data_IF_875362810439
#
_entry.id   IF_875362810439
#
_cell.length_a   1.000
_cell.length_b   1.000
_cell.length_c   1.000
_cell.angle_alpha   90.00
_cell.angle_beta   90.00
_cell.angle_gamma   90.00
#
_symmetry.space_group_name_H-M   'P 1'
#
loop_
_entity.id
_entity.type
_entity.pdbx_description
1 polymer ?
#
# COMPACT_ATOMS: atom_id res chain seq x y z
N UNK A 1 -5.58 -14.40 -15.30
CA UNK A 1 -5.45 -13.83 -14.00
C UNK A 1 -5.22 -12.27 -13.97
N UNK A 2 -6.27 -11.58 -13.45
CA UNK A 2 -7.05 -10.27 -13.61
C UNK A 2 -6.29 -9.39 -11.86
N UNK A 3 -5.70 -8.09 -12.23
CA UNK A 3 -5.86 -7.60 -10.42
C UNK A 3 -6.65 -6.84 -10.74
N UNK A 4 -7.03 -6.48 -9.45
CA UNK A 4 -7.59 -5.48 -8.83
C UNK A 4 -6.80 -4.49 -7.79
N UNK A 5 -6.63 -2.98 -8.66
CA UNK A 5 -5.63 -2.13 -7.36
C UNK A 5 -6.60 -1.78 -6.74
N UNK A 6 -6.60 -1.45 -5.69
CA UNK A 6 -7.13 -0.84 -4.43
C UNK A 6 -6.52 0.20 -4.29
N UNK A 7 -7.16 1.45 -4.44
CA UNK A 7 -6.30 2.79 -4.01
C UNK A 7 -7.09 3.82 -3.11
N UNK A 8 -6.84 3.59 -1.75
CA UNK A 8 -7.73 4.01 -0.55
C UNK A 8 -7.41 5.73 -0.81
N UNK A 9 -8.19 6.64 -0.74
CA UNK A 9 -7.85 7.92 -0.98
C UNK A 9 -8.76 8.74 0.12
N UNK A 10 -8.07 10.22 0.74
CA UNK A 10 -8.60 10.67 1.56
C UNK A 10 -7.67 11.84 1.40
N UNK A 11 -8.66 13.29 0.94
CA UNK A 11 -8.44 14.77 0.16
C UNK A 11 -6.62 14.41 -0.74
N UNK A 12 -6.92 13.79 -1.35
CA UNK A 12 -6.05 13.44 -2.36
C UNK A 12 -6.13 14.07 -3.69
N UNK A 13 -6.53 15.87 -3.87
CA UNK A 13 -7.38 15.99 -5.04
C UNK A 13 -6.08 16.56 -6.22
N UNK A 14 -4.95 16.87 -5.38
CA UNK A 14 -3.33 17.24 -5.83
C UNK A 14 -3.18 16.20 -7.02
N UNK A 15 -3.15 15.02 -6.57
CA UNK A 15 -2.34 14.18 -6.84
C UNK A 15 -2.82 12.64 -7.68
N UNK A 16 -4.39 12.63 -7.04
CA UNK A 16 -5.22 11.13 -7.31
C UNK A 16 -4.84 11.21 -9.07
N UNK A 17 -5.35 12.04 -9.12
CA UNK A 17 -5.47 12.66 -11.12
C UNK A 17 -4.33 11.69 -11.76
N UNK A 18 -2.88 12.28 -11.56
CA UNK A 18 -1.83 11.69 -11.78
C UNK A 18 -1.43 10.11 -11.29
N UNK A 19 -1.60 9.90 -10.23
CA UNK A 19 -1.47 8.21 -10.05
C UNK A 19 -2.36 7.66 -11.02
N UNK A 20 -3.73 7.75 -11.22
CA UNK A 20 -4.69 7.24 -12.07
C UNK A 20 -4.22 7.25 -13.07
N UNK A 21 -4.25 8.27 -13.93
CA UNK A 21 -3.23 8.19 -15.34
C UNK A 21 -2.23 7.53 -15.14
N UNK A 22 -1.04 7.06 -14.45
CA UNK A 22 0.09 6.00 -14.39
C UNK A 22 -0.94 4.67 -14.66
N UNK A 23 -1.61 4.72 -13.74
CA UNK A 23 -2.50 2.84 -14.38
C UNK A 23 -3.14 2.79 -15.26
N UNK A 24 -3.33 3.82 -16.08
CA UNK A 24 -3.85 3.85 -17.51
C UNK A 24 -3.80 2.58 -18.00
N UNK A 25 -2.68 2.13 -18.31
CA UNK A 25 -1.81 0.95 -19.07
C UNK A 25 -2.64 -0.24 -18.65
N UNK A 26 -2.42 -0.57 -17.45
CA UNK A 26 -2.89 -1.73 -16.76
C UNK A 26 -4.41 -1.43 -16.82
N UNK A 27 -4.83 -0.59 -17.26
CA UNK A 27 -6.57 -1.08 -17.31
C UNK A 27 -6.85 -1.42 -18.81
N UNK A 28 -6.04 -0.89 -19.87
CA UNK A 28 -6.10 -1.13 -21.42
C UNK A 28 -6.14 -2.27 -21.61
N UNK A 29 -5.23 -3.07 -20.29
CA UNK A 29 -4.99 -4.78 -20.50
C UNK A 29 -6.08 -5.39 -19.39
N UNK A 30 -7.02 -4.92 -19.66
CA UNK A 30 -8.08 -5.58 -18.31
C UNK A 30 -8.11 -5.74 -17.34
N UNK A 31 -7.13 -5.16 -16.12
CA UNK A 31 -7.01 -4.83 -15.03
C UNK A 31 -8.09 -3.73 -14.37
N UNK A 32 -8.52 -4.40 -13.09
CA UNK A 32 -8.99 -2.95 -12.08
C UNK A 32 -8.52 -2.13 -11.28
N UNK A 33 -9.32 -0.72 -11.49
CA UNK A 33 -8.46 0.43 -10.76
C UNK A 33 -9.82 1.09 -9.44
N UNK A 34 -9.57 0.70 -8.78
CA UNK A 34 -10.90 0.87 -7.52
C UNK A 34 -10.43 1.68 -6.69
N UNK A 35 -10.97 3.20 -6.15
CA UNK A 35 -10.35 4.00 -5.74
C UNK A 35 -11.56 3.90 -4.47
N UNK A 36 -11.13 3.85 -2.94
CA UNK A 36 -11.75 4.18 -2.14
C UNK A 36 -12.13 5.24 -1.08
N UNK A 37 -12.72 5.92 -1.41
CA UNK A 37 -12.73 7.20 -0.54
C UNK A 37 -13.64 7.08 1.06
N UNK A 38 -12.17 7.98 1.20
CA UNK A 38 -12.68 7.89 2.89
C UNK A 38 -13.57 8.97 3.86
N UNK A 39 -14.30 10.05 2.82
CA UNK A 39 -14.90 10.81 3.00
C UNK A 39 -14.18 12.22 2.66
N UNK A 40 -13.70 12.29 1.65
CA UNK A 40 -12.93 13.70 1.14
C UNK A 40 -14.09 14.60 1.41
N UNK A 41 -13.48 15.61 1.16
CA UNK A 41 -13.72 17.29 1.17
C UNK A 41 -13.63 18.13 -0.01
N UNK A 42 -12.66 18.11 -0.54
CA UNK A 42 -12.07 18.18 -2.09
C UNK A 42 -12.30 17.73 -3.15
N UNK A 43 -12.04 17.62 -4.56
CA UNK A 43 -12.42 17.52 -5.56
C UNK A 43 -11.86 16.04 -6.06
N UNK A 44 -11.15 15.21 -5.03
CA UNK A 44 -10.66 13.42 -5.17
C UNK A 44 -11.59 12.79 -5.62
N UNK A 45 -12.73 12.87 -5.20
CA UNK A 45 -13.70 11.43 -6.18
C UNK A 45 -14.30 12.46 -7.24
N UNK A 46 -14.47 13.65 -7.26
CA UNK A 46 -14.72 13.82 -8.60
C UNK A 46 -13.36 13.91 -10.02
N UNK A 47 -12.57 13.92 -9.66
CA UNK A 47 -11.02 13.78 -10.10
C UNK A 47 -10.96 12.17 -10.09
N UNK A 48 -10.93 11.23 -9.52
CA UNK A 48 -11.11 9.90 -9.47
C UNK A 48 -11.75 9.41 -10.14
N UNK A 49 -13.34 10.07 -10.47
CA UNK A 49 -14.49 9.11 -10.99
C UNK A 49 -14.12 9.21 -12.94
N UNK A 50 -13.23 10.42 -13.23
CA UNK A 50 -12.12 10.49 -14.45
C UNK A 50 -11.35 9.26 -14.99
N UNK A 51 -11.16 8.11 -13.93
CA UNK A 51 -9.88 7.98 -14.29
C UNK A 51 -9.77 6.03 -13.61
N UNK A 52 -10.87 6.31 -12.83
CA UNK A 52 -10.69 4.70 -11.95
C UNK A 52 -11.81 3.97 -12.88
N UNK A 53 -11.91 2.75 -12.82
CA UNK A 53 -12.65 1.71 -12.71
C UNK A 53 -13.94 1.71 -12.41
N UNK A 54 -13.81 1.95 -10.79
CA UNK A 54 -14.92 2.47 -9.97
C UNK A 54 -14.40 3.43 -8.84
N UNK A 55 -15.62 3.86 -8.43
CA UNK A 55 -14.78 4.54 -6.67
C UNK A 55 -16.18 4.33 -5.83
N UNK A 56 -15.66 3.77 -5.22
CA UNK A 56 -16.64 3.77 -3.58
C UNK A 56 -16.00 4.69 -2.73
N UNK A 57 -17.19 5.02 -1.62
CA UNK A 57 -17.30 5.53 -0.39
C UNK A 57 -17.13 4.44 0.99
N UNK A 58 -16.67 4.65 1.50
CA UNK A 58 -16.61 3.87 2.74
C UNK A 58 -16.10 4.99 4.03
N UNK A 59 -16.32 3.93 5.24
CA UNK A 59 -15.79 4.75 6.81
C UNK A 59 -14.17 5.52 6.37
N UNK A 60 -14.07 6.35 7.22
CA UNK A 60 -12.22 6.80 6.82
C UNK A 60 -11.56 5.63 8.21
N UNK A 61 -10.46 5.05 7.38
CA UNK A 61 -9.64 4.69 7.64
C UNK A 61 -8.96 3.62 7.14
N UNK A 62 -7.70 3.41 7.23
CA UNK A 62 -6.93 2.72 5.91
C UNK A 62 -7.24 1.53 6.11
N UNK A 63 -7.47 0.66 6.55
CA UNK A 63 -7.78 -0.72 6.84
C UNK A 63 -9.48 -0.93 6.12
N UNK A 64 -9.97 -0.05 6.94
CA UNK A 64 -11.59 -0.13 6.38
C UNK A 64 -11.28 -0.08 4.76
N UNK A 65 -11.04 1.22 4.48
CA UNK A 65 -10.97 1.19 2.58
C UNK A 65 -10.32 0.25 2.46
N UNK A 66 -9.59 0.05 2.39
CA UNK A 66 -9.04 -1.09 1.88
C UNK A 66 -9.22 -2.73 1.49
N UNK A 67 -9.93 -2.88 3.38
CA UNK A 67 -10.88 -3.80 2.96
C UNK A 67 -12.40 -3.67 2.01
N UNK A 68 -13.12 -2.28 2.33
CA UNK A 68 -13.88 -2.25 1.04
C UNK A 68 -13.62 -2.32 0.07
N UNK A 69 -12.47 -2.13 -0.66
CA UNK A 69 -11.88 -1.96 -2.33
C UNK A 69 -11.76 -3.42 -2.55
N UNK A 70 -11.55 -4.19 -1.46
CA UNK A 70 -11.04 -5.78 -1.51
C UNK A 70 -12.32 -6.64 -1.81
N UNK A 71 -13.04 -5.94 -1.15
CA UNK A 71 -14.96 -6.58 -1.16
C UNK A 71 -15.61 -6.69 -2.64
N UNK A 72 -15.09 -5.01 -3.33
CA UNK A 72 -15.85 -4.69 -3.94
C UNK A 72 -14.70 -4.95 -5.52
N UNK A 73 -13.85 -5.63 -5.46
CA UNK A 73 -13.02 -6.24 -6.18
C UNK A 73 -13.51 -7.59 -7.26
N UNK A 74 -13.18 -7.18 -8.34
CA UNK A 74 -13.14 -9.00 -9.41
C UNK A 74 -12.12 -9.89 -9.50
N UNK A 75 -11.18 -8.97 -9.74
CA UNK A 75 -9.62 -10.01 -9.72
C UNK A 75 -9.26 -11.02 -9.27
N UNK A 76 -8.42 -11.97 -9.35
CA UNK A 76 -7.81 -12.91 -8.72
C UNK A 76 -6.77 -12.49 -7.71
N UNK A 77 -5.98 -11.20 -7.94
CA UNK A 77 -4.86 -11.02 -7.05
C UNK A 77 -5.32 -9.49 -7.04
N UNK A 78 -4.73 -9.21 -5.49
CA UNK A 78 -5.36 -7.84 -4.84
C UNK A 78 -3.95 -7.22 -4.73
N UNK A 79 -3.82 -5.94 -5.52
CA UNK A 79 -2.58 -4.73 -5.35
C UNK A 79 -3.60 -3.83 -4.65
N UNK A 80 -3.01 -3.20 -3.56
CA UNK A 80 -2.60 -2.03 -2.27
C UNK A 80 -1.76 -1.41 -2.86
N UNK A 81 -2.12 0.05 -3.07
CA UNK A 81 -1.43 1.13 -3.71
C UNK A 81 -1.93 2.20 -3.19
N UNK A 82 -1.09 3.07 -2.25
CA UNK A 82 -1.07 4.70 -1.93
C UNK A 82 -1.23 5.17 -3.13
N UNK A 83 -2.63 6.29 -2.73
CA UNK A 83 -3.23 7.60 -4.00
C UNK A 83 -1.48 8.24 -4.56
N UNK A 84 -0.37 8.23 -3.46
CA UNK A 84 0.94 9.25 -4.11
C UNK A 84 1.94 7.94 -4.63
N UNK A 85 1.40 6.59 -4.25
CA UNK A 85 2.26 5.76 -5.40
C UNK A 85 2.32 5.11 -6.68
N UNK A 86 3.15 5.08 -7.44
CA UNK A 86 3.42 4.65 -8.55
C UNK A 86 4.30 3.12 -9.02
N UNK A 87 3.57 2.52 -9.28
CA UNK A 87 4.30 1.09 -9.60
C UNK A 87 4.47 1.14 -10.66
N UNK A 88 5.75 -0.02 -11.00
CA UNK A 88 6.78 -0.02 -11.98
C UNK A 88 6.15 -0.43 -13.06
N UNK A 89 6.72 0.09 -14.38
CA UNK A 89 6.07 -0.42 -15.89
C UNK A 89 6.25 -1.92 -15.63
N UNK A 90 4.95 -2.75 -16.41
CA UNK A 90 4.76 -4.09 -16.54
C UNK A 90 4.14 -5.09 -15.27
N UNK A 91 4.62 -3.57 -13.95
CA UNK A 91 3.91 -4.22 -12.74
C UNK A 91 2.91 -5.66 -12.59
N UNK A 92 1.97 -5.88 -13.68
CA UNK A 92 0.93 -7.03 -14.15
C UNK A 92 1.68 -7.75 -14.27
N UNK A 93 2.53 -7.81 -15.13
CA UNK A 93 3.21 -9.23 -15.53
C UNK A 93 4.10 -9.82 -14.60
N UNK A 94 4.76 -8.83 -14.26
CA UNK A 94 5.76 -9.19 -12.79
C UNK A 94 5.26 -9.77 -11.28
N UNK A 95 4.12 -9.19 -11.02
CA UNK A 95 2.87 -9.58 -10.32
C UNK A 95 2.71 -11.10 -10.18
N UNK A 96 2.08 -11.18 -11.57
CA UNK A 96 1.59 -12.35 -12.16
C UNK A 96 2.14 -13.61 -12.58
N UNK A 97 3.67 -13.40 -13.13
CA UNK A 97 4.23 -14.57 -13.52
C UNK A 97 5.47 -14.64 -12.32
N UNK A 98 5.62 -13.51 -11.36
CA UNK A 98 6.09 -13.91 -9.77
C UNK A 98 5.43 -15.09 -8.81
N UNK A 99 3.92 -14.44 -8.99
CA UNK A 99 3.20 -15.33 -8.18
C UNK A 99 2.97 -16.65 -9.03
N UNK A 100 2.57 -17.12 -10.44
CA UNK A 100 3.03 -18.36 -10.96
C UNK A 100 4.08 -19.02 -10.70
N UNK A 101 5.07 -18.48 -10.85
CA UNK A 101 6.65 -18.92 -10.67
C UNK A 101 6.98 -19.38 -9.61
N UNK A 102 7.18 -18.80 -8.59
CA UNK A 102 7.40 -18.78 -7.10
C UNK A 102 6.25 -20.14 -6.47
N UNK A 103 5.19 -20.02 -6.68
CA UNK A 103 4.10 -20.62 -6.14
C UNK A 103 3.54 -19.82 -4.37
N UNK A 104 4.07 -18.37 -4.51
CA UNK A 104 3.81 -17.81 -3.31
C UNK A 104 2.19 -16.99 -3.69
N UNK A 105 1.90 -16.82 -2.18
CA UNK A 105 0.34 -16.56 -2.27
C UNK A 105 -0.17 -14.70 -2.47
N UNK A 106 1.07 -14.34 -1.59
CA UNK A 106 1.28 -12.99 -1.76
C UNK A 106 2.58 -12.24 -2.20
N UNK A 107 2.81 -10.81 -1.99
CA UNK A 107 4.11 -10.38 -2.14
C UNK A 107 3.71 -8.60 -2.15
N UNK A 108 5.50 -8.05 -2.36
CA UNK A 108 5.54 -6.46 -2.32
C UNK A 108 6.71 -6.32 -3.40
N UNK A 109 6.78 -5.13 -3.83
CA UNK A 109 7.80 -4.40 -4.21
C UNK A 109 8.48 -3.86 -3.76
N UNK A 110 10.13 -3.81 -4.17
CA UNK A 110 10.92 -2.71 -3.66
C UNK A 110 10.23 -1.45 -3.65
N UNK A 111 10.25 -0.32 -3.06
CA UNK A 111 10.14 1.19 -2.60
C UNK A 111 11.62 1.47 -3.39
N UNK A 112 11.56 2.88 -3.73
CA UNK A 112 11.64 4.01 -4.24
C UNK A 112 11.07 5.33 -3.53
N UNK A 113 11.94 6.30 -2.98
CA UNK A 113 11.09 7.34 -2.23
C UNK A 113 11.82 8.34 -3.07
N UNK A 114 11.41 9.52 -3.52
CA UNK A 114 11.42 10.48 -4.38
C UNK A 114 11.28 11.81 -3.41
N UNK A 115 12.48 12.51 -3.79
CA UNK A 115 12.84 13.59 -3.20
C UNK A 115 14.16 14.48 -3.42
N UNK A 116 14.85 15.20 -2.81
CA UNK A 116 15.73 16.18 -2.89
C UNK A 116 16.74 15.30 -2.44
N UNK A 117 16.43 14.92 -1.14
CA UNK A 117 17.67 14.07 0.26
C UNK A 117 17.89 12.40 -0.39
N UNK A 118 19.33 12.73 -0.22
CA UNK A 118 20.29 11.39 -0.41
C UNK A 118 19.83 10.49 0.38
N UNK A 119 19.28 10.83 1.85
CA UNK A 119 19.21 9.88 2.71
C UNK A 119 17.76 9.22 2.77
N UNK A 120 17.18 9.59 1.68
CA UNK A 120 15.71 8.84 1.47
C UNK A 120 15.98 7.77 0.13
N UNK A 121 17.11 7.67 -0.19
CA UNK A 121 17.72 6.31 -1.38
C UNK A 121 18.41 5.53 -0.01
N UNK A 122 19.04 6.12 1.01
CA UNK A 122 19.46 4.91 2.13
C UNK A 122 18.34 4.29 2.96
N UNK A 123 17.25 5.32 3.32
CA UNK A 123 15.82 4.33 3.74
C UNK A 123 15.32 3.66 2.67
N UNK A 124 14.86 4.03 1.65
CA UNK A 124 14.39 2.63 0.97
C UNK A 124 15.30 1.22 1.24
N UNK A 125 16.27 1.52 0.85
CA UNK A 125 17.67 0.65 0.83
C UNK A 125 17.49 -0.14 2.46
N UNK A 126 17.07 0.11 2.95
CA UNK A 126 16.99 -0.04 4.95
C UNK A 126 15.64 -1.05 4.79
N UNK A 127 14.68 -0.05 4.48
CA UNK A 127 13.47 -0.67 4.21
C UNK A 127 13.00 -2.06 3.52
N UNK A 128 14.06 -1.79 2.48
CA UNK A 128 13.53 -3.00 1.31
C UNK A 128 14.57 -4.28 1.95
N UNK A 129 15.67 -4.08 2.36
CA UNK A 129 16.41 -5.38 3.50
C UNK A 129 15.63 -5.34 4.31
N UNK A 130 15.13 -4.88 5.23
CA UNK A 130 14.07 -5.04 6.24
C UNK A 130 12.88 -6.37 6.21
N UNK A 131 12.70 -5.67 4.70
CA UNK A 131 11.14 -6.43 4.47
C UNK A 131 11.60 -7.87 3.89
N UNK A 132 12.71 -7.77 3.51
CA UNK A 132 13.22 -9.46 3.02
C UNK A 132 13.28 -10.39 3.92
N UNK A 133 14.64 -9.58 4.98
CA UNK A 133 14.79 -10.12 6.34
C UNK A 133 13.29 -10.77 6.84
N UNK A 134 12.55 -10.03 7.18
CA UNK A 134 11.42 -9.91 8.39
C UNK A 134 10.24 -10.72 7.59
N UNK A 135 10.02 -10.09 6.13
CA UNK A 135 8.76 -10.37 5.79
C UNK A 135 7.62 -10.08 6.29
N UNK A 136 7.79 -8.66 6.44
CA UNK A 136 6.99 -7.38 6.99
C UNK A 136 6.92 -6.12 5.70
N UNK A 137 6.41 -6.18 4.82
CA UNK A 137 5.89 -5.41 4.16
C UNK A 137 4.89 -3.69 4.96
N UNK A 138 5.29 -2.47 4.11
CA UNK A 138 4.22 -1.85 4.21
C UNK A 138 3.97 -0.98 3.25
N UNK A 139 2.66 -0.17 3.32
CA UNK A 139 2.04 0.39 2.76
C UNK A 139 2.52 0.97 0.90
N UNK A 140 3.77 1.47 1.76
CA UNK A 140 4.86 2.15 0.63
C UNK A 140 5.07 1.12 -0.49
N UNK A 141 4.93 -0.01 -0.34
CA UNK A 141 5.77 -1.26 -0.95
C UNK A 141 4.79 -1.90 -1.45
N UNK A 142 3.59 -0.88 -2.04
CA UNK A 142 2.85 -2.16 -2.84
C UNK A 142 2.13 -3.28 -3.03
N UNK A 143 1.56 -3.57 -1.72
CA UNK A 143 1.48 -5.22 -1.47
C UNK A 143 0.60 -5.78 -2.63
N UNK A 144 0.86 -7.10 -3.07
CA UNK A 144 -0.24 -7.63 -4.06
C UNK A 144 -0.36 -8.79 -2.87
N UNK A 145 -1.75 -9.75 -3.29
CA UNK A 145 -2.07 -10.71 -2.53
C UNK A 145 -3.29 -11.33 -3.35
N UNK A 146 -2.99 -12.77 -3.45
CA UNK A 146 -4.04 -13.86 -3.87
C UNK A 146 -5.32 -13.28 -3.39
N UNK A 147 -6.41 -13.01 -4.06
CA UNK A 147 -7.71 -13.16 -3.43
C UNK A 147 -7.91 -14.15 -2.13
N UNK A 148 -7.61 -15.31 -2.79
CA UNK A 148 -7.96 -16.85 -1.85
C UNK A 148 -7.17 -16.40 -0.78
N UNK A 149 -5.95 -16.24 -0.50
CA UNK A 149 -5.20 -15.69 0.67
C UNK A 149 -5.77 -14.95 1.40
N UNK A 150 -6.01 -13.77 0.73
CA UNK A 150 -6.61 -12.78 1.33
C UNK A 150 -7.83 -12.82 2.44
N UNK A 151 -9.11 -13.54 1.89
CA UNK A 151 -10.08 -14.09 2.23
C UNK A 151 -9.85 -14.73 3.04
N UNK A 152 -8.93 -15.63 2.99
CA UNK A 152 -8.78 -17.23 4.02
C UNK A 152 -8.20 -16.27 5.15
N UNK A 153 -7.02 -15.29 5.39
CA UNK A 153 -6.51 -14.73 6.56
C UNK A 153 -7.43 -13.38 7.26
N UNK A 154 -9.03 -13.11 6.80
CA UNK A 154 -9.78 -12.74 7.02
C UNK A 154 -9.59 -10.76 7.03
N UNK A 155 -8.59 -10.68 5.79
CA UNK A 155 -8.22 -9.40 4.96
C UNK A 155 -7.46 -8.31 6.50
N UNK A 156 -7.34 -7.09 6.21
CA UNK A 156 -6.75 -6.53 6.67
C UNK A 156 -7.64 -6.36 8.37
N UNK A 157 -6.87 -6.22 9.71
CA UNK A 157 -7.80 -5.79 10.77
C UNK A 157 -8.09 -4.70 10.94
N UNK A 158 -8.92 -4.39 11.60
CA UNK A 158 -9.68 -2.79 11.87
C UNK A 158 -9.02 -1.86 12.66
N UNK A 159 -7.95 -1.59 12.94
CA UNK A 159 -7.04 -1.47 13.66
C UNK A 159 -6.43 0.25 12.73
N UNK A 160 -5.88 0.95 13.70
CA UNK A 160 -6.23 2.67 13.60
C UNK A 160 -4.90 3.07 12.69
N UNK A 161 -3.89 2.02 12.94
CA UNK A 161 -2.47 2.11 12.43
C UNK A 161 -1.51 0.54 12.79
N UNK A 162 -0.80 0.15 11.66
CA UNK A 162 -0.46 -0.98 11.44
C UNK A 162 -1.07 -2.29 10.84
N UNK A 163 -1.85 -1.65 10.47
CA UNK A 163 -2.65 -2.75 9.68
C UNK A 163 -1.62 -3.72 8.84
N UNK A 164 -0.63 -2.93 8.23
CA UNK A 164 -0.15 -3.50 6.93
C UNK A 164 0.92 -4.22 7.74
N UNK A 165 1.49 -4.27 8.78
CA UNK A 165 2.12 -5.08 9.74
C UNK A 165 1.49 -6.29 10.04
N UNK A 166 0.30 -6.09 10.47
CA UNK A 166 -0.68 -7.43 11.18
C UNK A 166 -0.80 -8.18 9.92
N UNK A 167 -1.46 -7.48 8.81
CA UNK A 167 -1.50 -8.34 7.63
C UNK A 167 -0.55 -9.23 7.44
N UNK A 168 0.53 -8.25 7.23
CA UNK A 168 1.65 -8.98 6.56
C UNK A 168 2.13 -10.80 7.79
N UNK A 169 1.91 -10.32 9.06
CA UNK A 169 1.88 -11.52 10.09
C UNK A 169 1.04 -12.37 9.79
N UNK A 170 -0.52 -12.38 9.73
CA UNK A 170 -1.24 -13.24 8.98
C UNK A 170 -0.88 -14.12 7.82
N UNK A 171 -0.76 -13.23 6.69
CA UNK A 171 -0.31 -13.46 5.53
C UNK A 171 1.11 -14.86 5.60
N UNK A 172 1.61 -14.61 6.35
CA UNK A 172 3.23 -15.34 6.45
C UNK A 172 2.88 -16.77 7.26
N UNK A 173 1.63 -17.10 7.75
CA UNK A 173 1.03 -18.16 8.19
C UNK A 173 0.74 -18.97 6.78
N UNK A 174 0.34 -18.42 5.65
CA UNK A 174 0.24 -18.92 4.37
C UNK A 174 1.50 -19.22 3.54
N UNK A 175 2.60 -18.56 3.46
CA UNK A 175 3.78 -18.59 2.69
C UNK A 175 4.50 -17.50 2.61
N UNK A 176 6.08 -17.61 2.92
CA UNK A 176 6.72 -16.26 2.58
C UNK A 176 6.29 -14.99 1.62
N UNK A 177 6.99 -14.04 1.73
CA UNK A 177 6.32 -13.44 1.09
C UNK A 177 7.00 -13.04 -0.66
N UNK A 178 6.54 -13.14 -1.90
CA UNK A 178 7.49 -13.14 -2.80
C UNK A 178 8.32 -11.41 -2.84
N UNK A 179 9.46 -10.66 -3.15
CA UNK A 179 10.09 -9.82 -2.80
C UNK A 179 10.47 -9.40 -4.16
N UNK A 180 9.53 -8.53 -4.45
CA UNK A 180 9.80 -8.17 -6.14
C UNK A 180 11.14 -6.90 -6.13
N UNK A 181 12.44 -7.36 -7.00
CA UNK A 181 13.30 -6.01 -7.16
C UNK A 181 12.70 -4.90 -7.54
N UNK A 182 11.92 -4.85 -8.93
CA UNK A 182 11.09 -3.88 -9.19
C UNK A 182 10.86 -2.73 -8.58
N UNK A 183 10.98 -1.87 -8.25
CA UNK A 183 10.52 -0.56 -7.29
C UNK A 183 9.20 0.23 -7.83
N UNK A 184 8.32 0.16 -6.63
CA UNK A 184 7.46 1.35 -6.70
C UNK A 184 8.22 2.22 -6.25
N UNK A 185 7.69 3.72 -6.53
CA UNK A 185 7.88 4.99 -6.50
C UNK A 185 6.75 5.84 -5.41
N UNK A 186 7.28 6.02 -4.22
CA UNK A 186 6.70 7.10 -2.97
C UNK A 186 7.01 8.21 -2.59
N UNK A 187 5.84 9.19 -2.11
CA UNK A 187 7.01 10.58 -2.33
C UNK A 187 7.42 10.36 -1.19
N UNK A 188 8.55 11.37 -1.00
CA UNK A 188 9.66 11.64 0.25
C UNK A 188 8.98 12.78 0.67
N UNK A 189 7.76 13.48 0.32
CA UNK A 189 7.19 14.48 0.92
C UNK A 189 7.44 14.99 2.42
N UNK A 190 6.57 13.94 3.01
CA UNK A 190 6.54 13.90 4.72
C UNK A 190 7.82 14.06 5.50
N UNK A 191 8.71 13.23 4.57
CA UNK A 191 9.94 12.76 5.31
C UNK A 191 11.05 14.33 4.90
N UNK A 192 10.82 15.09 4.26
CA UNK A 192 11.31 16.44 3.77
C UNK A 192 10.48 17.36 4.78
N UNK A 193 8.90 17.18 4.74
CA UNK A 193 8.48 18.52 5.91
C UNK A 193 8.51 17.80 7.32
N UNK A 194 8.76 16.85 7.62
CA UNK A 194 9.29 16.40 9.07
C UNK A 194 10.85 16.73 9.80
N UNK A 195 11.57 16.44 8.43
CA UNK A 195 12.72 16.34 8.89
C UNK A 195 12.93 14.43 9.09
N UNK A 196 13.86 13.96 7.75
CA UNK A 196 14.11 12.45 7.79
C UNK A 196 14.29 11.68 8.95
N UNK A 197 15.08 12.32 9.72
CA UNK A 197 15.97 11.67 11.26
C UNK A 197 15.01 11.41 12.08
N UNK A 198 13.36 12.68 12.29
CA UNK A 198 12.49 12.71 13.10
C UNK A 198 11.69 11.73 12.61
N UNK A 199 11.69 11.33 11.17
CA UNK A 199 10.60 10.16 11.08
C UNK A 199 10.95 9.03 10.96
N UNK A 200 12.22 9.06 10.63
CA UNK A 200 12.55 7.76 11.03
C UNK A 200 12.14 7.26 12.25
N UNK A 201 12.77 7.68 13.13
CA UNK A 201 12.84 7.45 14.70
C UNK A 201 11.56 7.75 15.74
N UNK A 202 10.77 8.48 14.95
CA UNK A 202 8.97 8.24 15.63
C UNK A 202 8.60 6.68 14.60
N UNK A 203 8.76 6.48 13.71
CA UNK A 203 8.54 5.11 13.18
C UNK A 203 8.99 4.05 13.43
N UNK A 204 10.29 4.01 13.85
CA UNK A 204 10.70 2.89 14.76
C UNK A 204 10.45 2.69 16.30
N UNK A 205 9.85 3.86 17.06
CA UNK A 205 9.33 3.89 18.34
C UNK A 205 7.70 3.33 18.05
N UNK A 206 6.69 3.74 17.10
CA UNK A 206 5.56 3.23 16.95
C UNK A 206 5.88 1.72 16.83
N UNK A 207 6.94 1.42 15.60
CA UNK A 207 7.03 -0.13 15.72
C UNK A 207 7.05 -0.67 16.76
N UNK A 208 8.19 -0.21 17.39
CA UNK A 208 8.75 -1.13 18.52
C UNK A 208 7.88 -1.45 19.55
N UNK A 209 6.98 0.02 20.07
CA UNK A 209 5.79 -0.01 20.76
C UNK A 209 4.42 -0.79 20.35
N UNK A 210 4.15 -0.78 19.37
CA UNK A 210 3.38 -2.04 18.67
C UNK A 210 3.48 -3.33 18.68
N UNK A 211 4.83 -3.63 18.76
CA UNK A 211 5.84 -5.28 18.84
C UNK A 211 5.59 -5.48 20.68
N UNK A 212 5.61 -4.71 21.21
CA UNK A 212 5.49 -4.43 22.89
C UNK A 212 4.02 -4.37 23.09
N UNK A 213 2.68 -4.21 22.47
CA UNK A 213 1.55 -4.68 22.55
C UNK A 213 1.16 -3.54 22.71
N UNK A 214 1.51 -2.05 22.05
CA UNK A 214 0.83 -1.05 22.58
C UNK A 214 -0.29 -0.67 21.65
N UNK A 215 -1.40 -0.42 22.39
CA UNK A 215 -2.48 -0.30 21.89
C UNK A 215 -2.54 0.39 20.22
N UNK A 216 -3.08 0.11 18.86
CA UNK A 216 -2.81 0.83 17.74
C UNK A 216 -3.71 2.25 18.05
N UNK A 217 -4.79 2.79 18.41
CA UNK A 217 -5.02 4.06 18.54
C UNK A 217 -4.20 5.25 19.47
N UNK A 218 -3.40 4.51 20.10
CA UNK A 218 -2.68 5.39 20.85
C UNK A 218 -1.53 5.59 20.15
N UNK A 219 -1.28 4.74 19.20
CA UNK A 219 0.16 5.20 18.20
C UNK A 219 -0.74 5.55 17.22
N UNK A 220 -1.71 5.86 16.53
CA UNK A 220 -2.38 6.43 15.69
C UNK A 220 -2.17 8.16 16.45
N UNK A 221 -2.65 8.22 17.41
CA UNK A 221 -2.72 9.96 17.95
C UNK A 221 -1.16 10.23 17.99
N UNK A 222 -0.46 9.52 18.43
CA UNK A 222 1.23 10.05 18.58
C UNK A 222 1.52 10.22 16.75
N UNK A 223 1.25 9.44 16.20
CA UNK A 223 1.39 9.14 14.82
C UNK A 223 0.90 10.99 13.71
N UNK A 224 -0.04 10.96 14.36
CA UNK A 224 -0.56 12.16 13.68
C UNK A 224 -0.04 13.85 14.68
N UNK A 225 -0.22 13.31 15.50
CA UNK A 225 0.42 14.74 16.29
C UNK A 225 2.36 14.99 16.35
N UNK A 226 2.65 14.32 15.39
CA UNK A 226 4.04 14.30 14.53
C UNK A 226 4.27 15.05 13.56
#
# INVERSE_FOLDING_TARGET
MKLSIIVPALDEAERIGASLRALGPLQARGHEVIVVDGGSRDATVTIAGRHASRVIVSWRGRATQMNAGAAAATGDVLVFLHADNRLPPGADRLVLEGLASSGRAWGRFDVAIDGESRWLRLIAWFMNRRSRLSGIATGDQAMFVRREAYDWVGGFPDIALMEDIALCVRLKRVSRPLCLAAKTQTSGRRWERNGVFRTVFLMWRLRLAYFFGAAPERLHRIYEGA
#
